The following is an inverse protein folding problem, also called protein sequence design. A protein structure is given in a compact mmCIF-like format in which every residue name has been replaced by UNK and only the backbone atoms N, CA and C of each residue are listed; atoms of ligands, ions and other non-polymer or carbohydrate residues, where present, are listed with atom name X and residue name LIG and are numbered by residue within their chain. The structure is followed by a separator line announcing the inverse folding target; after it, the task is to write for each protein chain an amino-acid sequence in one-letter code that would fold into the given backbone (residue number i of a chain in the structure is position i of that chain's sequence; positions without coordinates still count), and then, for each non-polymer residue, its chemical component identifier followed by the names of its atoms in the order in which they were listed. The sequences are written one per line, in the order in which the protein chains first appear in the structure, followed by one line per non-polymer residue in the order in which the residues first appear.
data_IF_783673491596
#
_entry.id   IF_783673491596
#
_cell.length_a   1.000
_cell.length_b   1.000
_cell.length_c   1.000
_cell.angle_alpha   90.00
_cell.angle_beta   90.00
_cell.angle_gamma   90.00
#
_symmetry.space_group_name_H-M   'P 1'
#
loop_
_entity.id
_entity.type
_entity.pdbx_description
1 polymer ?
#
# COMPACT_ATOMS: atom_id res chain seq x y z
N UNK A 1 -15.25 9.00 12.10
CA UNK A 1 -15.70 9.27 13.47
C UNK A 1 -15.29 10.40 13.88
N UNK A 2 -15.90 11.06 15.10
CA UNK A 2 -15.75 12.18 16.08
C UNK A 2 -15.05 11.76 16.75
N UNK A 3 -14.04 12.63 17.33
CA UNK A 3 -13.17 12.59 18.51
C UNK A 3 -13.71 12.28 19.84
N UNK A 4 -14.73 12.29 19.97
CA UNK A 4 -15.70 12.13 21.34
C UNK A 4 -15.96 10.78 21.04
N UNK A 5 -17.06 10.46 19.94
CA UNK A 5 -17.19 9.03 19.66
C UNK A 5 -16.40 7.85 19.90
N UNK A 6 -14.91 8.12 19.30
CA UNK A 6 -13.18 7.41 19.44
C UNK A 6 -13.25 7.07 20.90
N UNK A 7 -13.15 7.96 22.06
CA UNK A 7 -12.59 8.44 22.93
C UNK A 7 -13.54 7.19 24.10
N UNK A 8 -14.83 6.98 23.77
CA UNK A 8 -15.88 6.72 24.34
C UNK A 8 -15.53 5.01 23.95
N UNK A 9 -15.54 5.07 22.62
CA UNK A 9 -15.13 3.62 22.04
C UNK A 9 -14.08 2.75 22.77
N UNK A 10 -12.87 3.49 23.17
CA UNK A 10 -11.76 3.24 23.59
C UNK A 10 -11.49 2.74 25.30
N UNK A 11 -12.86 3.80 26.01
CA UNK A 11 -13.04 3.66 26.96
C UNK A 11 -13.82 1.94 27.44
N UNK A 12 -14.32 1.58 26.53
CA UNK A 12 -15.42 0.29 26.31
C UNK A 12 -14.25 -1.03 26.34
N UNK A 13 -13.30 -1.11 25.50
CA UNK A 13 -12.35 -1.84 25.72
C UNK A 13 -11.81 -2.72 26.70
N UNK A 14 -12.08 -1.44 27.67
CA UNK A 14 -11.89 -2.31 28.90
C UNK A 14 -12.68 -3.68 29.64
N UNK A 15 -13.91 -3.44 29.05
CA UNK A 15 -14.97 -4.34 29.47
C UNK A 15 -14.64 -5.67 28.46
N UNK A 16 -14.26 -5.77 27.45
CA UNK A 16 -14.10 -6.93 26.73
C UNK A 16 -13.68 -8.27 27.46
N UNK A 17 -14.60 -8.82 26.96
CA UNK A 17 -14.00 -10.73 27.25
C UNK A 17 -13.06 -11.22 26.27
N UNK A 18 -12.03 -12.31 26.90
CA UNK A 18 -10.63 -12.80 26.78
C UNK A 18 -11.31 -13.13 25.06
N UNK A 19 -12.29 -13.93 24.79
CA UNK A 19 -13.12 -14.09 23.46
C UNK A 19 -13.42 -13.24 22.30
N UNK A 20 -14.08 -11.98 22.63
CA UNK A 20 -13.97 -10.42 22.63
C UNK A 20 -12.70 -9.62 21.89
N UNK A 21 -12.14 -9.63 22.98
CA UNK A 21 -10.27 -9.31 22.57
C UNK A 21 -9.88 -10.13 21.61
N UNK A 22 -10.09 -11.57 21.41
CA UNK A 22 -9.23 -11.79 20.15
C UNK A 22 -9.90 -12.03 18.66
N UNK A 23 -11.63 -12.03 19.29
CA UNK A 23 -12.36 -11.69 17.81
C UNK A 23 -11.71 -9.82 17.03
N UNK A 24 -11.69 -9.30 18.35
CA UNK A 24 -10.90 -7.42 17.88
C UNK A 24 -9.66 -7.30 17.25
N UNK A 25 -8.65 -8.21 18.03
CA UNK A 25 -7.69 -7.98 17.19
C UNK A 25 -7.45 -8.99 15.71
N UNK A 26 -8.47 -10.32 15.66
CA UNK A 26 -8.69 -10.86 14.51
C UNK A 26 -9.03 -9.86 13.46
N UNK A 27 -9.92 -9.24 13.50
CA UNK A 27 -10.63 -8.49 12.76
C UNK A 27 -9.89 -6.63 12.01
N UNK A 28 -9.14 -6.61 13.22
CA UNK A 28 -7.95 -5.58 13.32
C UNK A 28 -6.29 -5.85 12.73
N UNK A 29 -6.38 -7.18 12.56
CA UNK A 29 -4.74 -7.68 11.96
C UNK A 29 -5.49 -8.55 10.87
N UNK A 30 -6.62 -8.49 10.60
CA UNK A 30 -6.77 -8.93 9.33
C UNK A 30 -6.40 -7.49 8.66
N UNK A 31 -5.39 -8.29 7.44
CA UNK A 31 -4.95 -6.94 6.61
C UNK A 31 -5.76 -6.20 6.05
N UNK A 32 -5.79 -5.00 6.49
CA UNK A 32 -6.16 -3.62 6.16
C UNK A 32 -5.84 -3.45 4.79
N UNK A 33 -6.19 -3.47 3.53
CA UNK A 33 -5.62 -3.23 2.72
C UNK A 33 -4.05 -2.15 2.55
N UNK A 34 -2.85 -2.90 3.17
CA UNK A 34 -2.00 -2.35 3.57
C UNK A 34 -0.88 -1.36 2.37
N UNK A 35 -1.52 -2.01 0.83
CA UNK A 35 -0.37 -1.42 -0.41
C UNK A 35 -1.40 -0.29 -1.43
N UNK A 36 -3.05 -0.75 -1.52
CA UNK A 36 -3.36 -0.10 -2.51
C UNK A 36 -3.76 1.09 -2.28
N UNK A 37 -4.58 1.59 -1.16
CA UNK A 37 -5.45 2.70 -0.73
C UNK A 37 -4.98 3.80 -0.29
N UNK A 38 -3.50 3.69 0.19
CA UNK A 38 -2.57 5.08 0.54
C UNK A 38 -1.63 5.48 -0.60
N UNK A 39 -1.65 5.20 -1.90
CA UNK A 39 -1.08 5.84 -3.28
C UNK A 39 -1.60 7.32 -3.01
N UNK A 40 -0.52 7.99 -2.03
CA UNK A 40 -1.01 9.63 -2.26
C UNK A 40 -0.60 10.56 -3.92
N UNK A 41 -1.65 11.34 -3.89
CA UNK A 41 -1.51 12.29 -4.87
C UNK A 41 -0.16 13.57 -4.54
N UNK A 42 0.69 12.94 -5.24
CA UNK A 42 1.87 14.05 -5.48
C UNK A 42 1.55 15.46 -5.46
N UNK A 43 1.80 16.07 -4.02
CA UNK A 43 1.78 17.94 -4.12
C UNK A 43 2.64 18.60 -5.34
N UNK A 44 4.14 17.98 -5.09
CA UNK A 44 4.97 18.20 -5.98
C UNK A 44 5.60 17.63 -6.79
N UNK A 45 6.42 18.28 -8.13
CA UNK A 45 7.25 17.17 -8.94
C UNK A 45 8.82 16.58 -8.29
N UNK A 46 8.60 15.35 -8.31
CA UNK A 46 9.53 14.56 -7.49
C UNK A 46 11.25 14.80 -8.31
N UNK A 47 11.31 16.16 -9.11
CA UNK A 47 12.67 16.09 -9.87
C UNK A 47 12.87 17.37 -9.31
N UNK A 48 12.35 18.31 -9.53
CA UNK A 48 12.29 19.72 -9.27
C UNK A 48 11.45 20.76 -8.28
N UNK A 49 10.49 19.93 -7.62
CA UNK A 49 9.55 20.58 -6.08
C UNK A 49 8.62 21.45 -6.74
N UNK A 50 8.48 22.01 -8.30
CA UNK A 50 7.78 22.79 -8.31
C UNK A 50 6.06 21.72 -7.84
N UNK A 51 4.97 23.13 -7.63
CA UNK A 51 3.60 22.35 -7.98
C UNK A 51 2.87 22.60 -8.57
N UNK A 52 3.56 22.47 -9.94
CA UNK A 52 3.30 22.73 -11.16
C UNK A 52 2.84 21.50 -11.55
N UNK A 53 1.43 21.12 -11.51
CA UNK A 53 1.68 19.28 -11.91
C UNK A 53 0.47 18.93 -13.04
N UNK A 54 0.59 18.24 -14.08
CA UNK A 54 -0.77 18.70 -14.56
C UNK A 54 -0.88 16.75 -15.03
N UNK A 55 -2.49 16.30 -14.63
CA UNK A 55 -2.72 14.75 -15.42
C UNK A 55 -2.26 14.42 -16.69
N UNK A 56 -1.58 13.16 -16.79
CA UNK A 56 -0.95 12.58 -17.95
C UNK A 56 -1.38 11.24 -18.22
N UNK A 57 -2.96 10.89 -18.03
CA UNK A 57 -3.27 9.91 -18.16
C UNK A 57 -3.13 8.64 -17.01
N UNK A 58 -2.91 7.14 -17.58
CA UNK A 58 -2.51 6.20 -16.34
C UNK A 58 -1.98 4.93 -17.24
N UNK A 59 -0.83 4.50 -16.15
CA UNK A 59 -0.20 3.40 -16.45
C UNK A 59 0.03 2.45 -15.66
N UNK A 60 -0.70 1.35 -16.07
CA UNK A 60 -0.43 -0.06 -14.56
C UNK A 60 -0.96 0.12 -13.29
N UNK A 61 -2.41 0.52 -13.74
CA UNK A 61 -3.46 1.03 -13.06
C UNK A 61 -2.84 2.70 -11.68
N UNK A 62 -2.30 3.16 -12.30
CA UNK A 62 -1.63 4.42 -11.43
C UNK A 62 -1.92 5.45 -12.16
N UNK A 63 -1.96 6.74 -12.04
CA UNK A 63 -2.43 8.42 -12.80
C UNK A 63 -0.83 8.56 -12.72
N UNK A 64 -0.58 9.45 -13.95
CA UNK A 64 0.64 9.82 -14.12
C UNK A 64 0.44 11.36 -14.06
N UNK A 65 1.41 12.08 -13.80
CA UNK A 65 1.51 13.44 -14.00
C UNK A 65 2.80 14.00 -14.56
N UNK A 66 2.72 14.93 -15.59
CA UNK A 66 3.53 15.81 -15.75
C UNK A 66 4.03 17.11 -15.54
N UNK A 67 4.97 17.38 -15.19
CA UNK A 67 5.53 18.85 -14.70
C UNK A 67 5.53 20.02 -16.06
N UNK A 68 4.83 21.11 -15.32
CA UNK A 68 4.91 22.04 -16.51
C UNK A 68 6.37 22.65 -16.08
N UNK A 69 6.60 22.84 -15.05
CA UNK A 69 8.22 23.28 -15.46
C UNK A 69 9.30 22.85 -15.75
N UNK A 70 9.36 21.26 -15.55
CA UNK A 70 10.82 20.49 -15.73
C UNK A 70 10.27 19.48 -17.19
N UNK A 71 8.63 19.31 -17.69
CA UNK A 71 8.42 18.70 -18.07
C UNK A 71 8.53 17.38 -18.15
N UNK A 72 9.26 16.78 -17.11
CA UNK A 72 9.46 15.00 -16.75
C UNK A 72 7.77 14.98 -16.40
N UNK A 73 7.69 13.26 -16.42
CA UNK A 73 6.78 12.72 -15.85
C UNK A 73 6.98 12.20 -14.83
N UNK A 74 5.68 11.55 -13.82
CA UNK A 74 6.14 10.82 -12.80
C UNK A 74 4.93 10.32 -12.10
N UNK A 75 4.85 9.31 -11.59
CA UNK A 75 3.74 8.73 -10.88
C UNK A 75 3.73 9.18 -8.99
N UNK A 76 2.45 8.37 -8.42
CA UNK A 76 2.54 8.57 -7.29
C UNK A 76 3.82 8.01 -6.34
N UNK A 77 4.28 6.91 -6.96
CA UNK A 77 5.46 6.29 -6.77
C UNK A 77 6.48 6.68 -6.75
N UNK A 78 6.52 7.53 -7.66
CA UNK A 78 8.34 8.04 -8.38
C UNK A 78 8.61 8.47 -6.93
N UNK A 79 9.95 7.58 -6.88
CA UNK A 79 10.82 8.18 -5.42
C UNK A 79 10.58 7.48 -4.53
N UNK A 80 9.49 6.55 -4.52
CA UNK A 80 9.56 5.54 -3.35
C UNK A 80 10.22 4.23 -3.55
N UNK A 81 11.00 3.70 -2.60
CA UNK A 81 11.06 2.63 -2.59
C UNK A 81 10.48 1.31 -3.34
N UNK A 82 9.36 1.48 -3.67
CA UNK A 82 8.09 0.63 -4.23
C UNK A 82 8.13 1.05 -5.47
N UNK A 83 8.83 2.49 -6.42
CA UNK A 83 8.70 2.73 -7.70
C UNK A 83 8.90 1.31 -8.98
N UNK A 84 10.06 0.93 -8.13
CA UNK A 84 10.77 -0.08 -9.13
C UNK A 84 9.51 -1.72 -9.18
N UNK A 85 8.89 -2.07 -7.91
CA UNK A 85 8.39 -2.67 -7.77
C UNK A 85 7.43 -3.48 -8.72
N UNK A 86 7.26 -4.53 -9.30
CA UNK A 86 6.51 -4.77 -10.27
C UNK A 86 5.30 -5.13 -9.87
N UNK A 87 3.98 -5.79 -10.29
CA UNK A 87 2.72 -6.33 -10.32
C UNK A 87 2.32 -6.18 -8.90
N UNK A 88 2.59 -4.58 -8.94
CA UNK A 88 1.48 -4.00 -7.65
C UNK A 88 0.19 -4.83 -6.95
N UNK A 89 -0.61 -5.26 -7.64
CA UNK A 89 -1.99 -6.20 -7.37
C UNK A 89 -1.12 -7.90 -6.44
N UNK A 90 0.05 -7.88 -6.87
CA UNK A 90 0.25 -8.97 -5.91
C UNK A 90 1.36 -8.70 -4.73
N UNK A 91 1.67 -7.26 -4.81
CA UNK A 91 2.26 -7.01 -3.37
C UNK A 91 1.83 -7.40 -1.98
N UNK A 92 0.41 -7.64 -1.61
CA UNK A 92 -0.17 -7.73 -0.81
C UNK A 92 -0.01 -9.53 -0.24
N UNK A 93 -0.11 -9.96 -1.32
CA UNK A 93 0.65 -11.82 -0.94
C UNK A 93 1.96 -12.13 -0.98
N UNK A 94 3.15 -11.18 -1.83
CA UNK A 94 4.35 -11.28 -1.39
C UNK A 94 4.47 -10.61 -0.02
N UNK A 95 3.83 -9.56 0.67
CA UNK A 95 4.19 -8.92 1.75
C UNK A 95 3.80 -10.85 2.91
N UNK A 96 2.38 -10.75 2.73
CA UNK A 96 2.42 -12.42 3.67
C UNK A 96 3.58 -13.47 3.31
N UNK A 97 3.89 -13.70 1.93
CA UNK A 97 4.48 -14.51 2.00
C UNK A 97 6.08 -14.27 2.50
N UNK A 98 6.50 -13.03 3.02
CA UNK A 98 7.75 -12.64 3.61
C UNK A 98 7.61 -12.82 5.12
N UNK A 99 6.33 -12.06 5.95
CA UNK A 99 6.04 -12.43 7.03
C UNK A 99 5.99 -13.58 7.50
N UNK A 100 5.50 -14.42 6.75
CA UNK A 100 5.12 -16.11 6.86
C UNK A 100 6.39 -16.51 6.37
N UNK A 101 7.68 -15.73 6.23
CA UNK A 101 9.45 -16.46 5.65
C UNK A 101 9.20 -17.77 4.67
N UNK A 102 8.22 -17.63 3.72
CA UNK A 102 7.58 -18.64 2.65
C UNK A 102 9.28 -18.68 1.91
N UNK A 103 10.24 -19.68 1.34
CA UNK A 103 10.69 -20.22 0.65
C UNK A 103 10.00 -19.59 -1.02
N UNK A 104 10.97 -19.31 -1.86
CA UNK A 104 10.55 -18.39 -3.27
C UNK A 104 9.90 -19.25 -3.98
N UNK A 105 10.14 -20.41 -4.00
CA UNK A 105 9.16 -21.31 -4.24
C UNK A 105 7.44 -21.38 -4.15
N UNK A 106 7.57 -21.37 -3.28
CA UNK A 106 6.63 -21.30 -2.20
C UNK A 106 5.59 -20.04 -2.17
N UNK A 107 6.21 -19.11 -2.14
CA UNK A 107 5.77 -17.45 -2.51
C UNK A 107 5.46 -17.68 -3.94
N UNK A 108 5.85 -17.92 -4.68
CA UNK A 108 5.75 -18.40 -6.32
C UNK A 108 4.30 -18.49 -6.24
N UNK A 109 4.66 -19.97 -5.96
CA UNK A 109 3.09 -20.32 -5.74
C UNK A 109 1.81 -19.78 -5.24
N UNK A 110 2.08 -19.34 -4.05
CA UNK A 110 1.22 -18.12 -3.29
C UNK A 110 0.53 -17.37 -4.06
N UNK A 111 1.34 -16.66 -5.19
CA UNK A 111 1.20 -15.65 -5.43
C UNK A 111 0.69 -15.84 -6.97
N UNK A 112 0.70 -16.71 -7.57
CA UNK A 112 0.41 -17.23 -8.51
C UNK A 112 1.25 -16.87 -10.11
N UNK A 113 2.54 -16.89 -9.47
CA UNK A 113 3.64 -16.87 -10.37
C UNK A 113 4.89 -17.77 -10.84
N UNK A 114 5.25 -17.45 -12.16
CA UNK A 114 6.89 -18.29 -12.19
C UNK A 114 7.86 -18.01 -11.16
N UNK A 115 8.45 -18.72 -10.79
CA UNK A 115 9.37 -18.36 -9.53
C UNK A 115 10.81 -17.98 -10.31
N UNK A 116 10.99 -17.69 -11.07
CA UNK A 116 11.73 -16.61 -12.01
C UNK A 116 11.56 -15.47 -12.01
N UNK A 117 9.85 -15.08 -11.74
CA UNK A 117 9.17 -13.58 -11.74
C UNK A 117 8.99 -13.08 -10.26
N UNK A 118 9.49 -13.88 -9.31
CA UNK A 118 8.24 -13.81 -7.62
C UNK A 118 9.00 -12.88 -7.20
N UNK A 119 10.50 -12.51 -7.36
CA UNK A 119 11.35 -11.67 -6.56
C UNK A 119 12.37 -10.50 -7.83
N UNK A 120 11.45 -10.16 -8.93
CA UNK A 120 12.28 -9.15 -9.96
C UNK A 120 11.69 -7.79 -9.38
#
# INVERSE_FOLDING_TARGET
MKASQFTRWIAQLSSLSPEQREQLKACLSAPGSLAQDMIATPSSCPHCQSSELQSWGSSGGLPRYRCEFCGKTSNPLTGTPMARLRKRHLWQGYAEALTQSLTVRRAAKHCGVSKNTAFL
#
